data_IF_852581552629
#
_entry.id   IF_852581552629
#
_cell.length_a   1.000
_cell.length_b   1.000
_cell.length_c   1.000
_cell.angle_alpha   90.00
_cell.angle_beta   90.00
_cell.angle_gamma   90.00
#
_symmetry.space_group_name_H-M   'P 1'
#
loop_
_entity.id
_entity.type
_entity.pdbx_description
1 polymer ?
#
# COMPACT_ATOMS: atom_id res chain seq x y z
N UNK A 1 12.86 -22.09 4.96
CA UNK A 1 12.10 -23.03 3.73
C UNK A 1 11.58 -21.92 2.51
N UNK A 2 12.85 -21.54 1.66
CA UNK A 2 12.24 -20.47 0.50
C UNK A 2 11.70 -20.52 -0.48
N UNK A 3 12.34 -21.68 -0.86
CA UNK A 3 12.56 -23.01 -2.66
C UNK A 3 11.62 -22.85 -2.92
N UNK A 4 10.00 -23.26 -2.44
CA UNK A 4 9.00 -23.74 -2.98
C UNK A 4 8.45 -22.96 -3.98
N UNK A 5 8.56 -21.30 -4.43
CA UNK A 5 7.72 -20.64 -5.13
C UNK A 5 8.47 -20.96 -6.74
N UNK A 6 9.91 -21.35 -6.39
CA UNK A 6 10.16 -21.43 -7.93
C UNK A 6 10.83 -22.57 -7.87
N UNK A 7 10.29 -23.76 -7.16
CA UNK A 7 10.75 -25.17 -7.28
C UNK A 7 9.53 -25.83 -8.44
N UNK A 8 10.53 -26.95 -9.17
CA UNK A 8 9.60 -27.79 -10.67
C UNK A 8 9.98 -29.26 -9.84
N UNK A 9 8.47 -29.62 -10.39
CA UNK A 9 8.16 -31.15 -9.77
C UNK A 9 9.08 -31.84 -11.42
N UNK A 10 8.86 -33.42 -11.04
CA UNK A 10 9.38 -34.26 -12.42
C UNK A 10 9.30 -34.12 -13.71
N UNK A 11 8.35 -33.08 -14.03
CA UNK A 11 7.49 -33.07 -14.89
C UNK A 11 8.35 -31.84 -15.66
N UNK A 12 8.82 -30.91 -14.73
CA UNK A 12 9.09 -29.13 -14.78
C UNK A 12 7.94 -28.10 -14.25
N UNK A 13 6.84 -28.44 -14.12
CA UNK A 13 5.61 -27.82 -13.08
C UNK A 13 6.03 -27.38 -12.16
N UNK A 14 5.88 -25.93 -12.29
CA UNK A 14 5.48 -25.00 -10.89
C UNK A 14 4.22 -25.13 -10.37
N UNK A 15 4.40 -24.79 -8.63
CA UNK A 15 2.87 -24.40 -8.27
C UNK A 15 1.92 -23.66 -9.04
N UNK A 16 2.02 -22.91 -10.02
CA UNK A 16 1.72 -21.81 -10.88
C UNK A 16 1.18 -22.72 -11.69
N UNK A 17 1.55 -23.92 -12.39
CA UNK A 17 1.24 -24.84 -13.48
C UNK A 17 0.06 -25.77 -12.79
N UNK A 18 0.34 -26.02 -11.41
CA UNK A 18 -1.14 -27.03 -11.54
C UNK A 18 -2.26 -25.88 -11.10
N UNK A 19 -1.86 -24.39 -10.14
CA UNK A 19 -3.40 -23.61 -9.79
C UNK A 19 -4.17 -23.18 -11.27
N UNK A 20 -2.78 -23.10 -12.20
CA UNK A 20 -3.75 -22.76 -13.69
C UNK A 20 -4.42 -24.16 -13.68
N UNK A 21 -4.07 -25.18 -13.91
CA UNK A 21 -4.69 -26.70 -14.54
C UNK A 21 -6.18 -26.59 -13.98
N UNK A 22 -6.33 -26.31 -12.14
CA UNK A 22 -7.22 -26.81 -11.61
C UNK A 22 -7.38 -25.04 -11.49
N UNK A 23 -8.03 -24.84 -12.20
CA UNK A 23 -8.53 -23.16 -12.02
C UNK A 23 -8.82 -22.37 -10.78
N UNK A 24 -7.71 -22.38 -9.29
CA UNK A 24 -8.00 -22.26 -8.35
C UNK A 24 -7.46 -20.74 -8.03
N UNK A 25 -8.26 -19.62 -8.29
CA UNK A 25 -8.21 -18.01 -8.31
C UNK A 25 -7.31 -18.09 -6.75
N UNK A 26 -8.07 -18.36 -5.82
CA UNK A 26 -7.39 -17.95 -4.55
C UNK A 26 -5.80 -18.66 -4.27
N UNK A 27 -5.25 -19.66 -4.89
CA UNK A 27 -4.19 -19.86 -4.94
C UNK A 27 -3.21 -19.18 -5.89
N UNK A 28 -3.48 -19.04 -7.33
CA UNK A 28 -3.21 -17.84 -8.41
C UNK A 28 -2.72 -16.62 -7.45
N UNK A 29 -3.71 -16.22 -7.16
CA UNK A 29 -3.74 -15.00 -6.24
C UNK A 29 -2.39 -15.10 -4.96
N UNK A 30 -2.64 -16.28 -4.08
CA UNK A 30 -1.54 -16.21 -3.20
C UNK A 30 0.15 -16.71 -3.96
N UNK A 31 0.26 -17.39 -5.13
CA UNK A 31 1.27 -17.67 -5.49
C UNK A 31 1.60 -16.20 -6.61
N UNK A 32 1.26 -14.97 -7.26
CA UNK A 32 1.89 -13.95 -7.26
C UNK A 32 1.92 -12.95 -6.26
N UNK A 33 1.44 -12.82 -4.96
CA UNK A 33 1.47 -12.14 -3.71
C UNK A 33 3.29 -12.73 -2.81
N UNK A 34 3.31 -14.16 -3.47
CA UNK A 34 4.53 -14.51 -3.54
C UNK A 34 5.48 -14.58 -4.35
N UNK A 35 5.57 -13.57 -5.15
CA UNK A 35 6.35 -13.31 -6.60
C UNK A 35 6.62 -15.13 -7.35
N UNK A 36 5.64 -15.53 -7.58
CA UNK A 36 5.38 -16.41 -8.22
C UNK A 36 5.82 -16.43 -10.09
N UNK A 37 6.88 -16.81 -10.50
CA UNK A 37 7.22 -16.56 -11.93
C UNK A 37 6.52 -17.03 -12.75
N UNK A 38 5.52 -16.32 -13.66
CA UNK A 38 4.48 -16.74 -15.12
C UNK A 38 5.28 -17.25 -15.76
N UNK A 39 6.41 -16.69 -16.50
CA UNK A 39 7.18 -17.02 -17.75
C UNK A 39 7.66 -18.50 -17.58
N UNK A 40 7.77 -19.23 -16.32
CA UNK A 40 8.23 -20.63 -16.17
C UNK A 40 8.17 -21.30 -17.21
N UNK A 41 8.46 -22.28 -17.96
CA UNK A 41 8.22 -23.05 -18.61
C UNK A 41 8.55 -24.95 -18.34
N UNK A 42 7.71 -25.68 -18.15
CA UNK A 42 7.60 -26.85 -17.69
C UNK A 42 8.61 -28.08 -18.71
N UNK A 43 8.47 -29.38 -18.43
CA UNK A 43 9.15 -29.89 -19.67
C UNK A 43 8.54 -30.17 -20.92
N UNK A 44 7.42 -30.14 -20.87
CA UNK A 44 6.26 -29.63 -22.19
C UNK A 44 6.94 -29.00 -23.02
N UNK A 45 7.47 -27.40 -22.40
CA UNK A 45 7.99 -25.91 -23.03
C UNK A 45 6.69 -25.03 -22.84
N UNK A 46 5.77 -25.51 -22.09
CA UNK A 46 4.62 -24.83 -22.01
C UNK A 46 4.53 -23.87 -20.63
N UNK A 47 4.32 -22.47 -20.38
CA UNK A 47 3.96 -21.99 -19.27
C UNK A 47 2.53 -22.14 -18.55
N UNK A 48 2.56 -21.63 -17.32
CA UNK A 48 1.39 -22.04 -16.40
C UNK A 48 0.06 -21.49 -17.58
N UNK A 49 0.36 -20.28 -18.06
CA UNK A 49 -0.86 -19.75 -18.99
C UNK A 49 -0.95 -20.16 -20.19
N UNK A 50 -0.11 -21.09 -20.58
CA UNK A 50 -0.58 -22.18 -21.82
C UNK A 50 -1.01 -22.77 -21.32
N UNK A 51 -1.43 -23.84 -20.08
CA UNK A 51 -1.81 -24.58 -19.66
C UNK A 51 -3.41 -23.87 -19.05
N UNK A 52 -3.81 -22.99 -19.58
CA UNK A 52 -5.23 -22.61 -18.90
C UNK A 52 -6.58 -22.95 -19.98
N UNK A 53 -7.27 -23.58 -19.57
CA UNK A 53 -8.50 -24.04 -20.23
C UNK A 53 -8.98 -22.99 -21.18
N UNK A 54 -9.48 -21.83 -20.07
CA UNK A 54 -10.44 -20.73 -20.95
C UNK A 54 -9.94 -19.49 -20.82
N UNK A 55 -10.64 -18.78 -21.86
CA UNK A 55 -9.99 -17.05 -22.09
C UNK A 55 -9.97 -16.09 -20.92
N UNK A 56 -10.64 -16.61 -19.72
CA UNK A 56 -11.00 -15.52 -18.53
C UNK A 56 -9.57 -15.91 -17.73
N UNK A 57 -9.38 -17.13 -17.45
CA UNK A 57 -7.86 -17.66 -16.87
C UNK A 57 -6.78 -17.06 -17.94
N UNK A 58 -6.32 -17.43 -19.25
CA UNK A 58 -5.48 -16.16 -19.77
C UNK A 58 -5.79 -14.92 -19.61
N UNK A 59 -6.71 -14.11 -19.20
CA UNK A 59 -6.93 -12.97 -19.19
C UNK A 59 -6.17 -12.60 -17.96
N UNK A 60 -6.23 -13.31 -16.89
CA UNK A 60 -5.04 -12.91 -15.16
C UNK A 60 -4.20 -12.86 -15.58
N UNK A 61 -3.14 -13.37 -16.82
CA UNK A 61 -1.67 -13.19 -17.09
C UNK A 61 -1.79 -12.05 -18.12
N UNK A 62 -2.57 -11.55 -18.91
CA UNK A 62 -2.56 -10.46 -19.84
C UNK A 62 -1.59 -9.51 -19.15
N UNK A 63 -0.96 -8.47 -19.87
CA UNK A 63 -0.11 -7.71 -19.72
C UNK A 63 -1.48 -6.56 -19.62
N UNK A 64 -2.02 -5.57 -18.64
CA UNK A 64 -2.78 -5.10 -18.68
C UNK A 64 -4.95 -5.14 -18.35
N UNK A 65 -4.86 -6.89 -18.40
CA UNK A 65 -5.75 -7.54 -17.38
C UNK A 65 -6.16 -6.54 -16.09
N UNK A 66 -7.59 -5.86 -15.83
CA UNK A 66 -8.04 -5.58 -14.58
C UNK A 66 -8.38 -6.19 -14.43
N UNK A 67 -7.73 -7.34 -13.13
CA UNK A 67 -8.62 -7.71 -12.17
C UNK A 67 -9.19 -6.85 -11.62
N UNK A 68 -10.94 -7.06 -11.64
CA UNK A 68 -11.77 -6.53 -11.27
C UNK A 68 -11.22 -6.16 -10.14
N UNK A 69 -10.49 -5.41 -9.42
CA UNK A 69 -10.68 -5.07 -8.03
C UNK A 69 -11.09 -5.00 -7.43
N UNK A 70 -11.18 -5.70 -6.12
CA UNK A 70 -12.59 -6.12 -5.37
C UNK A 70 -12.59 -4.18 -5.02
N UNK A 71 -13.75 -3.88 -5.06
CA UNK A 71 -14.52 -1.94 -4.76
C UNK A 71 -14.17 -1.95 -3.64
N UNK A 72 -13.59 -2.47 -2.99
CA UNK A 72 -12.87 -2.42 -1.57
C UNK A 72 -10.99 -2.00 -1.36
N UNK A 73 -10.67 -0.38 -2.07
CA UNK A 73 -9.79 0.41 -1.99
C UNK A 73 -9.27 0.35 -0.79
N UNK A 74 -9.90 0.43 0.48
CA UNK A 74 -10.29 1.32 1.65
C UNK A 74 -9.26 0.86 2.61
N UNK A 75 -8.17 1.53 2.81
CA UNK A 75 -7.70 1.20 4.52
C UNK A 75 -8.59 1.28 5.85
N UNK A 76 -8.99 -0.25 5.95
CA UNK A 76 -10.23 0.39 7.05
C UNK A 76 -11.73 0.90 6.72
N UNK A 77 -12.65 -0.09 6.25
CA UNK A 77 -13.51 0.33 5.90
C UNK A 77 -14.53 1.91 6.36
N UNK A 78 -14.53 2.98 6.32
CA UNK A 78 -15.26 3.85 6.66
C UNK A 78 -16.25 3.50 7.65
N UNK A 79 -15.98 4.63 9.14
CA UNK A 79 -17.11 3.97 9.71
C UNK A 79 -18.55 4.04 9.39
N UNK A 80 -18.92 3.02 9.24
CA UNK A 80 -20.43 2.43 9.66
C UNK A 80 -21.28 2.44 10.01
N UNK A 81 -22.40 2.40 10.21
CA UNK A 81 -23.39 2.13 11.43
C UNK A 81 -23.78 3.28 12.87
N UNK A 82 -23.97 2.70 13.75
CA UNK A 82 -24.19 3.57 14.55
C UNK A 82 -23.40 4.33 15.26
N UNK A 83 -21.53 3.77 14.88
CA UNK A 83 -20.40 4.59 14.75
C UNK A 83 -20.52 5.88 14.18
N UNK A 84 -20.51 6.14 13.26
CA UNK A 84 -20.87 7.42 12.10
C UNK A 84 -21.72 8.10 12.97
N UNK A 85 -21.45 8.95 13.98
CA UNK A 85 -21.84 10.28 14.21
C UNK A 85 -23.06 11.52 13.55
N UNK A 86 -24.13 11.57 13.49
CA UNK A 86 -24.58 12.57 12.82
C UNK A 86 -23.45 14.37 12.35
N UNK A 87 -23.61 14.76 11.26
CA UNK A 87 -23.09 15.63 11.26
C UNK A 87 -21.28 15.70 11.44
N UNK A 88 -20.80 14.72 11.54
CA UNK A 88 -19.05 14.74 11.70
C UNK A 88 -18.50 14.55 10.50
N UNK A 89 -17.50 15.23 10.33
CA UNK A 89 -16.04 15.51 9.38
C UNK A 89 -15.57 14.63 9.37
N UNK A 90 -15.49 13.34 8.11
CA UNK A 90 -14.55 12.47 8.10
C UNK A 90 -13.36 13.18 7.09
N UNK A 91 -12.20 12.39 6.96
CA UNK A 91 -10.80 12.80 6.25
C UNK A 91 -10.59 11.49 5.54
N UNK A 92 -10.83 11.58 3.89
CA UNK A 92 -9.85 10.13 3.49
C UNK A 92 -9.02 10.72 2.69
N UNK A 93 -7.70 9.68 2.70
CA UNK A 93 -6.20 10.06 1.51
C UNK A 93 -6.15 9.27 0.41
N UNK A 94 -6.53 9.34 -0.61
CA UNK A 94 -5.86 8.39 -1.81
C UNK A 94 -4.17 8.26 -1.78
N UNK A 95 -3.74 7.65 -1.41
CA UNK A 95 -2.29 7.14 -1.19
C UNK A 95 -1.86 7.07 -3.30
N UNK A 96 -1.72 7.71 -3.89
CA UNK A 96 -1.16 7.78 -5.38
C UNK A 96 -0.07 7.30 -5.81
N UNK A 97 1.24 8.26 -5.33
CA UNK A 97 2.27 7.87 -5.75
C UNK A 97 3.27 8.64 -4.71
N UNK A 98 4.63 7.79 -4.70
CA UNK A 98 5.86 8.53 -4.04
C UNK A 98 7.41 8.21 -5.10
N UNK A 99 7.62 9.18 -5.46
CA UNK A 99 8.66 9.68 -5.75
C UNK A 99 9.89 9.51 -4.84
N UNK A 100 10.88 8.39 -4.27
CA UNK A 100 11.84 8.32 -3.68
C UNK A 100 12.96 8.13 -3.94
N UNK A 101 14.06 8.56 -3.90
CA UNK A 101 15.66 8.70 -3.86
C UNK A 101 16.25 7.78 -3.72
N UNK A 102 16.70 6.91 -4.39
CA UNK A 102 17.27 5.29 -4.07
C UNK A 102 17.23 4.60 -5.23
N UNK A 103 17.33 3.01 -4.27
CA UNK A 103 17.09 1.95 -5.16
C UNK A 103 15.89 1.06 -5.10
N UNK A 104 16.18 -0.18 -5.79
CA UNK A 104 14.35 -1.01 -5.11
C UNK A 104 14.14 -1.48 -4.08
N UNK A 105 13.24 -1.13 -3.38
CA UNK A 105 12.75 -1.10 -2.16
C UNK A 105 11.73 -2.64 -1.93
N UNK A 106 11.99 -2.98 -0.70
CA UNK A 106 11.46 -4.33 -0.56
C UNK A 106 10.68 -3.90 0.23
N UNK A 107 9.51 -5.01 0.08
CA UNK A 107 7.94 -4.35 1.03
C UNK A 107 7.74 -3.10 0.96
N UNK A 108 7.59 -2.46 0.37
CA UNK A 108 7.25 -0.72 0.21
C UNK A 108 5.88 -0.78 0.78
N UNK A 109 5.71 0.01 2.50
CA UNK A 109 4.23 -0.42 2.57
C UNK A 109 4.07 1.27 3.20
N UNK A 110 3.14 1.56 3.80
CA UNK A 110 2.44 2.61 4.61
C UNK A 110 2.01 2.14 5.70
N UNK A 111 2.74 2.20 7.44
CA UNK A 111 1.64 2.97 8.17
C UNK A 111 1.12 4.11 8.53
N UNK A 112 -0.16 4.56 9.02
CA UNK A 112 -0.76 5.90 9.06
C UNK A 112 -1.59 5.79 10.34
N UNK A 113 -1.28 6.93 10.64
CA UNK A 113 -1.73 6.74 12.17
C UNK A 113 -2.47 8.81 12.11
N UNK A 114 -3.70 9.05 13.58
CA UNK A 114 -3.03 10.05 13.85
C UNK A 114 -2.60 10.67 15.02
N UNK A 115 -1.79 11.67 15.13
CA UNK A 115 -0.70 11.85 16.64
C UNK A 115 -1.15 13.39 17.10
N UNK A 116 -1.45 13.45 18.60
CA UNK A 116 -1.97 15.18 18.90
C UNK A 116 -0.18 15.38 19.31
N UNK A 117 -0.80 16.76 19.22
CA UNK A 117 1.30 17.55 19.95
C UNK A 117 1.72 17.06 21.11
N UNK A 118 1.09 16.01 22.05
CA UNK A 118 1.95 15.50 23.10
C UNK A 118 2.42 14.21 22.58
N UNK A 119 2.74 14.44 21.26
CA UNK A 119 2.80 12.55 20.81
C UNK A 119 2.41 11.75 21.14
N UNK A 120 1.04 11.20 21.22
CA UNK A 120 -0.38 10.19 21.61
C UNK A 120 -0.56 10.36 20.45
N UNK A 121 -0.83 8.51 19.99
CA UNK A 121 -1.55 8.43 19.00
C UNK A 121 -3.02 8.50 19.32
N UNK A 122 -3.47 9.08 18.91
CA UNK A 122 -5.40 9.63 19.26
C UNK A 122 -6.56 8.76 18.09
N UNK A 123 -5.63 7.98 16.75
CA UNK A 123 -6.65 7.11 16.05
C UNK A 123 -5.65 6.10 15.83
N UNK A 124 -6.93 4.72 15.31
CA UNK A 124 -6.10 3.63 15.35
C UNK A 124 -5.26 3.94 14.21
N UNK A 125 -3.89 3.15 14.33
CA UNK A 125 -3.01 2.40 13.08
C UNK A 125 -3.34 2.01 12.44
N UNK A 126 -3.37 2.17 11.19
CA UNK A 126 -3.19 1.78 9.66
C UNK A 126 -2.65 1.28 8.65
N UNK A 127 -2.24 -0.01 8.47
CA UNK A 127 -1.28 -0.44 7.16
C UNK A 127 -2.03 -0.80 5.83
N UNK A 128 -0.88 -0.27 5.01
CA UNK A 128 -1.27 -0.73 3.26
C UNK A 128 -0.66 -2.03 3.22
N UNK A 129 -1.21 -2.79 2.21
CA UNK A 129 -0.06 -3.29 1.73
C UNK A 129 0.41 -3.35 0.64
N UNK A 130 1.68 -3.36 0.80
CA UNK A 130 2.63 -3.19 -0.27
C UNK A 130 2.53 -2.40 -1.45
N UNK A 131 3.07 -1.46 -1.98
CA UNK A 131 3.11 -0.61 -3.29
C UNK A 131 2.60 -1.51 -4.61
N UNK A 132 1.75 -1.47 -5.04
CA UNK A 132 1.13 -1.89 -6.54
C UNK A 132 1.96 -2.13 -7.18
N UNK A 133 2.76 -0.86 -7.50
CA UNK A 133 3.83 -0.57 -8.84
C UNK A 133 5.36 -0.23 -8.11
N UNK A 134 6.31 -0.63 -8.37
CA UNK A 134 7.78 0.10 -8.24
C UNK A 134 8.61 -0.02 -9.68
N UNK A 135 8.58 1.37 -10.24
CA UNK A 135 9.70 1.48 -11.36
C UNK A 135 10.34 2.66 -11.21
N UNK A 136 11.71 2.40 -10.86
CA UNK A 136 12.37 3.00 -10.89
C UNK A 136 12.41 3.98 -9.26
N UNK A 137 12.74 5.28 -8.80
CA UNK A 137 12.64 5.82 -8.17
C UNK A 137 11.13 5.98 -7.73
N UNK A 138 9.69 5.52 -8.28
CA UNK A 138 8.88 5.66 -8.02
C UNK A 138 7.98 3.95 -7.42
N UNK A 139 7.10 4.96 -6.64
CA UNK A 139 5.83 3.57 -5.81
C UNK A 139 4.62 4.36 -6.26
N UNK A 140 3.44 3.50 -6.33
CA UNK A 140 2.47 3.85 -6.67
C UNK A 140 1.39 2.70 -5.89
N UNK A 141 0.67 3.18 -4.65
CA UNK A 141 -0.36 2.42 -3.88
C UNK A 141 -1.64 1.94 -4.31
N UNK A 142 -2.53 3.33 -4.73
CA UNK A 142 -3.70 3.22 -5.12
C UNK A 142 -4.85 2.72 -4.01
N UNK A 143 -4.22 2.76 -2.73
CA UNK A 143 -4.85 2.96 -1.24
C UNK A 143 -5.79 4.13 -0.61
N UNK A 144 -7.20 3.95 -0.17
CA UNK A 144 -7.52 5.23 -0.03
C UNK A 144 -7.40 4.96 1.78
N UNK A 145 -6.85 5.63 2.33
CA UNK A 145 -6.88 5.69 4.18
C UNK A 145 -7.77 6.64 4.30
N UNK A 146 -8.71 5.70 5.36
CA UNK A 146 -9.97 6.25 5.96
C UNK A 146 -9.61 6.87 7.76
N UNK A 147 -10.16 8.25 7.90
CA UNK A 147 -9.92 8.82 9.39
C UNK A 147 -10.97 8.06 9.85
N UNK A 148 -10.35 7.50 10.97
CA UNK A 148 -11.77 6.41 12.28
C UNK A 148 -12.51 7.63 13.05
N UNK A 149 -11.31 8.31 13.73
CA UNK A 149 -11.88 9.30 14.54
C UNK A 149 -12.47 10.53 14.12
N UNK A 150 -13.41 10.94 13.70
CA UNK A 150 -13.92 12.57 13.42
C UNK A 150 -13.70 13.65 13.78
N UNK A 151 -13.15 14.71 12.91
CA UNK A 151 -12.69 16.05 13.40
C UNK A 151 -12.77 16.82 14.46
N UNK A 152 -14.13 16.55 14.41
CA UNK A 152 -14.95 17.12 15.77
C UNK A 152 -14.34 16.80 16.65
N UNK A 153 -13.66 15.54 17.17
CA UNK A 153 -13.29 14.77 18.24
C UNK A 153 -12.06 14.53 18.26
N UNK A 154 -11.34 15.37 17.43
CA UNK A 154 -9.82 15.48 17.75
C UNK A 154 -9.45 16.92 18.18
N UNK A 155 -8.11 16.94 19.07
CA UNK A 155 -7.99 17.97 19.56
C UNK A 155 -7.46 18.81 18.80
N UNK A 156 -7.31 20.58 19.07
CA UNK A 156 -6.18 21.44 17.93
C UNK A 156 -4.60 20.50 18.02
N UNK A 157 -4.50 21.08 16.78
CA UNK A 157 -3.18 20.15 16.39
C UNK A 157 -2.81 19.08 16.49
N UNK A 158 -4.01 18.10 16.10
CA UNK A 158 -3.80 17.10 15.34
C UNK A 158 -3.27 16.93 13.93
N UNK A 159 -2.37 15.83 13.71
CA UNK A 159 -2.30 15.54 12.04
C UNK A 159 -1.50 13.91 12.40
N UNK A 160 -2.51 13.54 10.52
CA UNK A 160 -2.07 12.60 9.98
C UNK A 160 -0.93 12.22 9.76
N UNK A 161 -0.01 11.70 10.20
CA UNK A 161 1.08 11.00 9.85
C UNK A 161 1.16 9.62 9.07
N UNK A 162 1.76 9.94 8.36
CA UNK A 162 2.39 8.83 6.71
C UNK A 162 3.72 8.00 7.32
N UNK A 163 4.12 6.92 7.73
CA UNK A 163 5.71 6.18 7.97
C UNK A 163 5.48 5.46 6.20
N UNK A 164 6.51 5.58 5.21
CA UNK A 164 6.90 4.70 4.37
C UNK A 164 7.64 3.83 5.01
N UNK A 165 7.69 2.41 5.19
CA UNK A 165 8.35 1.42 6.05
C UNK A 165 8.90 0.65 4.48
N UNK A 166 9.90 0.35 4.89
CA UNK A 166 10.67 -0.94 4.13
C UNK A 166 11.43 -2.14 4.61
N UNK A 167 11.17 -3.22 4.37
CA UNK A 167 12.13 -4.65 4.99
C UNK A 167 13.64 -3.61 5.09
N UNK A 168 14.30 -4.20 6.50
CA UNK A 168 15.48 -3.92 6.46
C UNK A 168 15.94 -5.49 7.10
N UNK A 169 17.33 -5.99 6.16
CA UNK A 169 17.33 -7.01 6.63
C UNK A 169 18.81 -7.28 7.89
N UNK A 170 19.23 -5.69 8.00
CA UNK A 170 20.09 -6.06 9.50
C UNK A 170 18.97 -6.31 10.45
N UNK A 171 17.89 -5.51 10.75
CA UNK A 171 17.58 -5.73 11.83
C UNK A 171 15.98 -6.75 11.77
N UNK A 172 16.11 -7.36 10.54
CA UNK A 172 15.02 -8.32 10.37
C UNK A 172 13.27 -7.80 10.35
N UNK A 173 13.09 -6.81 9.90
CA UNK A 173 12.33 -6.06 10.06
C UNK A 173 11.63 -5.02 9.48
N UNK A 174 11.11 -4.02 9.76
CA UNK A 174 9.83 -3.50 8.94
C UNK A 174 10.89 -1.81 9.82
N UNK A 175 11.67 -1.38 8.45
CA UNK A 175 12.13 0.32 9.44
C UNK A 175 11.71 1.13 8.71
N UNK A 176 11.31 2.50 9.15
CA UNK A 176 10.90 3.93 9.10
C UNK A 176 11.88 3.92 7.75
N UNK A 177 11.57 4.41 6.36
CA UNK A 177 12.00 5.16 5.54
C UNK A 177 12.57 6.44 5.12
N UNK A 178 11.37 6.68 5.01
CA UNK A 178 10.78 8.32 5.04
C UNK A 178 9.90 8.48 5.47
N UNK A 179 9.12 9.55 5.59
CA UNK A 179 7.82 9.85 6.32
C UNK A 179 7.37 11.57 6.33
N UNK A 180 6.09 11.63 6.39
CA UNK A 180 5.37 12.98 5.99
C UNK A 180 3.92 12.63 6.86
N UNK A 181 3.64 14.06 6.50
CA UNK A 181 2.18 14.31 7.62
C UNK A 181 1.76 15.80 7.11
N UNK A 182 0.22 15.72 7.29
CA UNK A 182 -0.56 17.26 7.19
C UNK A 182 -1.38 17.39 8.57
N UNK A 183 -1.80 18.18 8.64
CA UNK A 183 -2.64 19.07 9.43
C UNK A 183 -3.98 18.75 9.91
N UNK A 184 -4.77 17.93 10.73
CA UNK A 184 -5.69 17.59 10.53
C UNK A 184 -7.11 18.89 11.52
N UNK A 185 -6.88 19.85 10.39
CA UNK A 185 -7.57 21.32 10.21
C UNK A 185 -8.94 21.80 9.80
N UNK A 186 -10.22 21.40 10.34
CA UNK A 186 -11.29 21.36 9.65
C UNK A 186 -11.68 23.30 8.76
N UNK A 187 -10.53 23.86 9.31
CA UNK A 187 -10.25 25.48 8.39
C UNK A 187 -9.30 25.36 7.39
N UNK A 188 -8.98 24.65 7.42
CA UNK A 188 -7.43 24.48 6.87
C UNK A 188 -7.60 23.30 5.42
N UNK A 189 -8.54 22.19 5.63
CA UNK A 189 -8.35 21.21 4.61
C UNK A 189 -9.39 21.37 3.34
N UNK A 190 -8.94 20.56 2.59
CA UNK A 190 -8.96 20.99 1.28
C UNK A 190 -8.89 19.72 0.34
N UNK A 191 -10.14 19.68 -0.42
CA UNK A 191 -10.30 18.49 -1.40
C UNK A 191 -9.38 18.67 -2.77
N UNK A 192 -8.30 19.03 -2.78
CA UNK A 192 -7.53 19.43 -3.75
C UNK A 192 -6.53 17.93 -4.10
N UNK A 193 -5.69 17.87 -4.69
CA UNK A 193 -4.43 17.04 -4.89
C UNK A 193 -3.35 17.57 -4.31
N UNK A 194 -2.51 17.13 -3.16
CA UNK A 194 -1.26 17.17 -2.47
C UNK A 194 -0.08 16.68 -3.08
N UNK A 195 0.69 17.26 -2.99
CA UNK A 195 2.10 17.30 -3.39
C UNK A 195 2.91 17.25 -1.53
N UNK A 196 2.99 16.00 -0.54
CA UNK A 196 3.66 16.71 0.47
C UNK A 196 5.75 15.92 0.15
N UNK A 197 5.68 17.14 1.32
CA UNK A 197 7.80 16.86 0.90
C UNK A 197 7.47 15.34 2.16
N UNK A 198 8.78 14.75 1.93
CA UNK A 198 9.08 13.60 2.55
C UNK A 198 10.31 13.93 3.46
N UNK A 199 10.62 13.45 4.49
CA UNK A 199 11.31 13.75 5.67
C UNK A 199 12.09 12.35 6.24
N UNK A 200 13.23 12.79 6.44
CA UNK A 200 14.22 11.46 7.44
C UNK A 200 12.92 11.07 8.69
N UNK A 201 13.86 10.02 8.82
CA UNK A 201 13.72 9.56 10.47
C UNK A 201 14.92 10.20 11.32
N UNK A 202 14.23 10.60 12.55
CA UNK A 202 13.35 9.82 13.92
C UNK A 202 12.07 10.73 13.28
N UNK A 203 10.55 10.18 13.40
CA UNK A 203 9.23 10.43 13.27
C UNK A 203 9.14 11.28 14.04
N UNK A 204 9.17 13.09 13.93
CA UNK A 204 7.98 14.05 15.08
C UNK A 204 7.56 15.16 14.12
N UNK A 205 6.46 14.80 14.34
CA UNK A 205 5.44 15.99 12.97
C UNK A 205 5.48 17.58 13.86
N UNK A 206 6.57 17.52 15.12
CA UNK A 206 6.11 18.77 16.15
C UNK A 206 7.77 19.19 16.12
N UNK A 207 8.23 18.46 15.22
CA UNK A 207 9.67 19.09 15.78
C UNK A 207 9.88 20.58 14.68
N UNK A 208 10.76 21.20 15.89
CA UNK A 208 11.41 22.73 14.99
C UNK A 208 11.88 22.60 14.24
N UNK A 209 13.08 21.44 13.48
CA UNK A 209 13.60 21.12 12.46
C UNK A 209 13.14 19.87 12.04
N UNK A 210 12.71 19.44 10.51
CA UNK A 210 12.40 18.72 9.87
C UNK A 210 13.95 18.19 8.61
N UNK A 211 14.01 17.20 9.13
CA UNK A 211 15.12 16.66 7.78
C UNK A 211 14.38 16.35 6.66
N UNK A 212 14.88 17.15 5.61
CA UNK A 212 14.19 16.89 4.47
C UNK A 212 14.78 15.14 3.71
N UNK A 213 14.37 14.22 3.45
CA UNK A 213 14.80 13.11 2.77
C UNK A 213 15.69 13.82 1.18
N UNK A 214 16.93 13.24 0.83
CA UNK A 214 17.56 13.84 -0.14
C UNK A 214 16.56 13.28 -1.87
N UNK A 215 17.28 14.04 -2.68
CA UNK A 215 16.70 13.53 -4.02
C UNK A 215 15.35 13.62 -4.29
N UNK A 216 14.86 15.18 -4.13
CA UNK A 216 13.56 15.47 -4.51
C UNK A 216 12.29 13.99 -4.20
N UNK A 217 12.40 13.91 -3.42
CA UNK A 217 11.40 12.63 -2.65
C UNK A 217 10.35 13.78 -2.28
N UNK A 218 8.70 12.99 -2.78
CA UNK A 218 7.39 13.23 -2.62
C UNK A 218 6.52 12.87 -2.75
N UNK A 219 5.63 12.45 -1.95
CA UNK A 219 4.26 11.67 -2.15
C UNK A 219 3.15 12.71 -3.07
N UNK A 220 2.83 11.80 -3.66
CA UNK A 220 1.56 12.72 -4.18
C UNK A 220 0.08 12.15 -3.59
N UNK A 221 -0.88 12.58 -3.05
CA UNK A 221 -2.38 11.91 -2.71
C UNK A 221 -3.52 12.83 -2.67
N UNK A 222 -4.64 12.34 -2.90
CA UNK A 222 -5.86 13.18 -3.09
C UNK A 222 -6.67 12.84 -1.56
N UNK A 223 -6.99 14.36 -1.47
CA UNK A 223 -7.46 14.61 -0.37
C UNK A 223 -9.48 14.32 -0.44
N UNK A 224 -9.71 13.62 0.30
CA UNK A 224 -11.41 13.94 0.39
C UNK A 224 -11.95 14.11 1.69
N UNK A 225 -13.05 15.40 2.07
CA UNK A 225 -13.56 15.51 3.27
C UNK A 225 -14.85 14.70 2.91
N UNK A 226 -15.68 14.18 3.41
CA UNK A 226 -17.07 13.73 3.50
C UNK A 226 -17.82 14.02 5.05
N UNK A 227 -19.25 14.37 5.24
CA UNK A 227 -20.08 14.72 6.27
C UNK A 227 -20.83 12.97 6.21
#
# INVERSE_FOLDING_TARGET
>A
MEDQVISKDTLGNTSLHYAVIQECDDLIESLFKKGALTAIRNNAGDTPVDLANDESMRELFAPGAVVAVPADRSLLPRPSGPLKVRDDTYVSVLLSAVAIAGGVMQTPHFRIYSMDPRRAVVDTPQTTPDALIQDGPSLWFGKTWHLQVPLEHMTEGCVAVFELLRYDYHTDGPEVFCWTFFRLDLSKITSAPLTFEMYSPPVDPYSQILARMPGDSFFQAELNISL
#
